data_IF_508924228313
#
_entry.id   IF_508924228313
#
_cell.length_a   1.000
_cell.length_b   1.000
_cell.length_c   1.000
_cell.angle_alpha   90.00
_cell.angle_beta   90.00
_cell.angle_gamma   90.00
#
_symmetry.space_group_name_H-M   'P 1'
#
loop_
_entity.id
_entity.type
_entity.pdbx_description
1 polymer ?
#
# COMPACT_ATOMS: atom_id res chain seq x y z
N UNK A 1 -9.18 -16.55 -5.80
CA UNK A 1 -8.43 -15.26 -4.98
C UNK A 1 -7.04 -15.17 -5.17
N UNK A 2 -6.40 -15.94 -6.13
CA UNK A 2 -5.04 -16.05 -6.46
C UNK A 2 -4.55 -15.32 -7.49
N UNK A 3 -5.32 -15.08 -8.90
CA UNK A 3 -4.79 -15.11 -9.85
C UNK A 3 -5.05 -13.26 -10.25
N UNK A 4 -5.93 -12.80 -9.61
CA UNK A 4 -5.80 -11.22 -9.10
C UNK A 4 -4.35 -10.59 -9.11
N UNK A 5 -3.75 -11.38 -7.54
CA UNK A 5 -2.55 -10.88 -6.91
C UNK A 5 -1.29 -11.51 -8.05
N UNK A 6 -1.55 -12.55 -8.77
CA UNK A 6 -0.58 -13.42 -9.60
C UNK A 6 -0.39 -11.98 -10.98
N UNK A 7 -1.37 -11.41 -11.04
CA UNK A 7 -1.53 -10.82 -12.49
C UNK A 7 -1.30 -9.11 -11.95
N UNK A 8 -1.30 -8.11 -10.71
CA UNK A 8 -0.52 -7.65 -10.18
C UNK A 8 0.96 -7.39 -10.01
N UNK A 9 1.47 -8.72 -9.49
CA UNK A 9 3.22 -9.39 -9.27
C UNK A 9 3.45 -9.39 -10.42
N UNK A 10 2.93 -9.85 -11.47
CA UNK A 10 3.38 -9.32 -12.93
C UNK A 10 2.99 -7.80 -13.53
N UNK A 11 2.40 -7.53 -13.03
CA UNK A 11 2.48 -5.90 -13.90
C UNK A 11 3.94 -4.92 -13.14
N UNK A 12 3.86 -5.17 -12.06
CA UNK A 12 4.73 -4.82 -11.42
C UNK A 12 6.64 -4.92 -12.49
N UNK A 13 6.49 -6.26 -12.53
CA UNK A 13 7.55 -6.96 -13.26
C UNK A 13 8.04 -5.79 -14.37
N UNK A 14 6.69 -5.97 -15.41
CA UNK A 14 6.75 -5.75 -16.39
C UNK A 14 6.69 -4.21 -17.21
N UNK A 15 7.05 -3.62 -15.88
CA UNK A 15 7.06 -2.09 -15.71
C UNK A 15 8.68 -1.62 -15.52
N UNK A 16 9.21 -2.65 -14.82
CA UNK A 16 10.79 -2.58 -14.35
C UNK A 16 11.98 -2.53 -15.87
N UNK A 17 11.97 -3.67 -16.48
CA UNK A 17 12.42 -3.35 -17.46
C UNK A 17 12.61 -1.52 -18.79
N UNK A 18 11.31 -1.88 -19.29
CA UNK A 18 11.17 -0.79 -19.96
C UNK A 18 11.47 0.63 -19.47
N UNK A 19 11.55 1.32 -18.19
CA UNK A 19 11.08 2.45 -17.57
C UNK A 19 13.12 2.22 -17.08
N UNK A 20 13.54 1.59 -16.91
CA UNK A 20 14.91 0.69 -16.75
C UNK A 20 15.62 1.89 -17.90
N UNK A 21 15.30 0.68 -19.12
CA UNK A 21 15.89 1.20 -20.51
C UNK A 21 15.62 2.57 -21.15
N UNK A 22 14.34 3.28 -20.91
CA UNK A 22 13.98 4.52 -21.25
C UNK A 22 14.89 5.59 -20.59
N UNK A 23 15.20 5.11 -19.24
CA UNK A 23 15.62 6.22 -18.03
C UNK A 23 17.28 6.33 -17.58
N UNK A 24 17.55 4.63 -18.34
CA UNK A 24 18.70 4.57 -17.43
C UNK A 24 18.56 4.37 -15.90
N UNK A 25 17.59 4.18 -14.96
CA UNK A 25 17.71 3.50 -13.85
C UNK A 25 18.39 2.37 -13.19
N UNK A 26 18.94 2.93 -12.05
CA UNK A 26 19.79 1.86 -11.73
C UNK A 26 19.83 2.15 -9.79
N UNK A 27 20.79 1.37 -9.07
CA UNK A 27 20.31 1.49 -7.81
C UNK A 27 19.00 1.72 -7.17
N UNK A 28 18.90 2.28 -6.35
CA UNK A 28 17.58 2.80 -5.57
C UNK A 28 16.33 2.56 -6.04
N UNK A 29 16.08 2.78 -7.85
CA UNK A 29 15.33 2.80 -8.98
C UNK A 29 15.19 1.42 -9.86
N UNK A 30 16.52 0.89 -9.47
CA UNK A 30 16.53 -0.78 -9.74
C UNK A 30 15.18 -1.36 -10.03
N UNK A 31 14.07 -0.95 -8.97
CA UNK A 31 12.72 -2.01 -9.29
C UNK A 31 11.93 -0.14 -9.67
N UNK A 32 12.25 -0.20 -10.70
CA UNK A 32 11.99 1.42 -11.42
C UNK A 32 10.38 1.69 -11.60
N UNK A 33 9.19 0.39 -10.84
CA UNK A 33 8.21 0.44 -11.21
C UNK A 33 7.25 1.07 -9.69
N UNK A 34 8.26 1.76 -9.06
CA UNK A 34 8.02 2.97 -8.30
C UNK A 34 7.47 3.64 -8.47
N UNK A 35 8.35 4.29 -9.94
CA UNK A 35 7.87 5.61 -10.32
C UNK A 35 6.52 5.73 -10.22
N UNK A 36 5.79 4.99 -11.24
CA UNK A 36 4.60 4.99 -11.63
C UNK A 36 4.04 4.84 -10.45
N UNK A 37 4.17 3.88 -9.69
CA UNK A 37 3.46 4.07 -8.04
C UNK A 37 3.30 5.12 -7.27
N UNK A 38 4.57 6.10 -7.21
CA UNK A 38 4.75 7.35 -6.46
C UNK A 38 3.56 8.56 -6.79
N UNK A 39 3.82 8.47 -8.54
CA UNK A 39 2.07 8.95 -9.36
C UNK A 39 1.15 8.90 -9.01
N UNK A 40 1.03 7.89 -9.34
CA UNK A 40 -0.40 7.06 -8.62
C UNK A 40 -0.93 7.62 -7.36
N UNK A 41 -0.17 7.49 -6.24
CA UNK A 41 -0.22 7.47 -5.06
C UNK A 41 -0.25 9.36 -4.57
N UNK A 42 0.29 10.39 -5.58
CA UNK A 42 0.07 11.83 -5.30
C UNK A 42 -1.24 11.89 -6.21
N UNK A 43 -1.44 11.40 -7.05
CA UNK A 43 -2.69 11.32 -7.41
C UNK A 43 -4.25 11.04 -6.63
N UNK A 44 -3.88 9.85 -5.84
CA UNK A 44 -5.00 8.97 -5.10
C UNK A 44 -4.84 10.65 -3.56
N UNK A 45 -3.85 10.67 -3.50
CA UNK A 45 -3.47 11.64 -2.23
C UNK A 45 -4.37 12.90 -2.36
N UNK A 46 -3.95 13.55 -3.51
CA UNK A 46 -4.94 14.81 -4.31
C UNK A 46 -6.23 15.01 -3.65
N UNK A 47 -6.88 13.14 -4.75
CA UNK A 47 -8.56 13.49 -4.67
C UNK A 47 -9.01 12.72 -3.75
N UNK A 48 -8.43 12.11 -2.25
CA UNK A 48 -8.91 11.66 -1.11
C UNK A 48 -8.35 13.12 -0.07
N UNK A 49 -7.74 13.68 -0.03
CA UNK A 49 -7.16 14.64 0.45
C UNK A 49 -8.46 15.76 1.32
N UNK A 50 -9.08 15.61 0.98
CA UNK A 50 -10.74 16.22 1.75
C UNK A 50 -11.20 14.99 2.35
N UNK A 51 -11.53 13.93 1.63
CA UNK A 51 -11.89 12.97 2.58
C UNK A 51 -10.88 12.70 3.95
N UNK A 52 -9.51 12.92 3.76
CA UNK A 52 -9.17 12.72 4.79
C UNK A 52 -8.58 13.72 5.77
N UNK A 53 -8.95 15.26 5.63
CA UNK A 53 -9.34 16.29 6.36
C UNK A 53 -10.32 16.31 7.09
N UNK A 54 -11.53 15.74 6.51
CA UNK A 54 -13.18 15.36 7.16
C UNK A 54 -13.12 14.92 8.21
N UNK A 55 -12.48 13.47 8.42
CA UNK A 55 -11.93 12.50 8.99
C UNK A 55 -11.94 13.07 10.62
N UNK A 56 -12.78 12.23 11.58
CA UNK A 56 -12.49 12.79 13.27
C UNK A 56 -11.15 12.20 13.13
N UNK A 57 -10.55 12.67 14.60
CA UNK A 57 -9.07 12.87 14.51
C UNK A 57 -8.50 11.68 14.86
N UNK A 58 -9.45 10.68 15.20
CA UNK A 58 -8.93 8.91 15.56
C UNK A 58 -8.90 8.13 14.42
N UNK A 59 -9.72 8.54 13.64
CA UNK A 59 -9.80 7.76 12.00
C UNK A 59 -8.65 8.54 11.42
N UNK A 60 -8.46 9.65 11.27
CA UNK A 60 -7.20 10.06 10.30
C UNK A 60 -5.99 9.91 10.58
N UNK A 61 -5.61 9.71 11.97
CA UNK A 61 -4.11 9.22 12.45
C UNK A 61 -4.31 7.88 11.80
N UNK A 62 -5.19 6.67 12.43
CA UNK A 62 -5.35 5.19 11.50
C UNK A 62 -5.00 5.45 10.36
N UNK A 63 -5.69 5.99 9.32
CA UNK A 63 -5.46 6.53 8.28
C UNK A 63 -4.09 6.82 7.67
N UNK A 64 -3.42 7.23 8.23
CA UNK A 64 -2.43 8.22 8.12
C UNK A 64 -1.00 7.23 8.69
N UNK A 65 -1.51 7.00 9.39
CA UNK A 65 -0.70 5.28 10.23
C UNK A 65 -0.58 4.13 8.80
N UNK A 66 -1.72 3.62 8.53
CA UNK A 66 -1.49 2.70 7.59
C UNK A 66 -0.90 3.14 6.64
N UNK A 67 -1.52 4.08 5.73
CA UNK A 67 -1.13 4.57 4.58
C UNK A 67 0.85 5.40 4.86
N UNK A 68 0.97 5.61 6.13
CA UNK A 68 2.36 5.44 5.97
C UNK A 68 3.44 3.82 6.16
N UNK A 69 2.57 3.19 6.92
CA UNK A 69 3.62 1.95 7.11
C UNK A 69 3.53 0.82 5.40
N UNK A 70 2.09 1.21 5.08
CA UNK A 70 2.72 0.73 3.25
C UNK A 70 3.12 0.96 2.40
N UNK A 71 3.15 2.34 2.20
CA UNK A 71 4.27 3.11 1.44
C UNK A 71 6.24 2.82 2.11
N UNK A 72 6.11 3.43 3.24
CA UNK A 72 7.02 2.66 3.70
C UNK A 72 7.70 0.94 3.45
N UNK A 73 7.04 -0.05 3.13
CA UNK A 73 7.30 -0.90 2.99
C UNK A 73 7.34 -1.12 1.26
N UNK A 74 6.32 -0.81 0.89
CA UNK A 74 6.21 -0.95 -1.36
C UNK A 74 7.06 0.11 -1.63
N UNK A 75 7.24 1.45 -1.16
CA UNK A 75 8.61 1.87 -1.69
C UNK A 75 9.80 2.12 -1.32
N UNK A 76 9.50 2.47 -0.15
CA UNK A 76 11.33 2.57 0.96
C UNK A 76 11.64 0.91 0.89
N UNK A 77 11.21 0.33 1.35
CA UNK A 77 11.86 -1.02 1.46
C UNK A 77 12.30 -1.87 -0.05
N UNK A 78 11.23 -1.52 -0.59
CA UNK A 78 11.43 -1.86 -2.46
C UNK A 78 12.44 -1.37 -2.87
N UNK A 79 13.06 -0.14 -2.91
CA UNK A 79 13.56 0.86 -2.68
C UNK A 79 15.44 0.01 -2.74
N UNK A 80 15.38 -0.67 -1.37
CA UNK A 80 16.51 -0.65 -0.55
C UNK A 80 16.67 -2.28 -1.10
N UNK A 81 15.42 -2.69 -1.62
CA UNK A 81 15.74 -4.31 -2.08
C UNK A 81 16.60 -4.38 -3.56
N UNK A 82 16.08 -3.45 -3.95
CA UNK A 82 16.51 -2.72 -5.56
C UNK A 82 18.32 -2.60 -5.78
N UNK A 83 18.89 -1.72 -4.52
CA UNK A 83 19.76 -1.81 -4.61
C UNK A 83 20.76 -3.20 -4.08
N UNK A 84 20.27 -3.99 -3.14
CA UNK A 84 20.41 -5.15 -2.71
C UNK A 84 20.59 -5.73 -3.95
N UNK A 85 19.41 -6.00 -4.84
CA UNK A 85 19.56 -7.02 -5.93
C UNK A 85 20.65 -6.36 -7.39
N UNK A 86 20.56 -5.10 -7.51
CA UNK A 86 21.42 -5.03 -8.48
C UNK A 86 23.23 -5.20 -7.94
N UNK A 87 23.81 -4.78 -6.99
CA UNK A 87 25.19 -4.93 -6.16
C UNK A 87 25.08 -6.73 -5.97
N UNK A 88 24.49 -7.60 -6.58
CA UNK A 88 24.59 -9.49 -6.83
C UNK A 88 24.29 -9.60 -5.22
N UNK A 89 23.60 -9.06 -4.46
CA UNK A 89 23.18 -9.53 -3.42
C UNK A 89 21.96 -9.88 -3.19
N UNK A 90 21.08 -10.05 -4.06
CA UNK A 90 19.97 -10.90 -4.42
C UNK A 90 19.83 -12.03 -3.31
N UNK A 91 20.57 -12.95 -3.52
CA UNK A 91 20.59 -14.41 -2.85
C UNK A 91 20.70 -14.50 -1.42
N UNK A 92 21.58 -13.69 -1.09
CA UNK A 92 21.68 -13.29 0.37
C UNK A 92 20.34 -13.06 1.38
N UNK A 93 20.50 -13.71 2.94
CA UNK A 93 20.00 -13.49 3.68
C UNK A 93 19.74 -12.08 4.38
N UNK A 94 20.12 -10.94 4.13
CA UNK A 94 19.96 -9.83 3.95
C UNK A 94 18.87 -8.82 2.54
N UNK A 95 18.57 -9.76 1.77
CA UNK A 95 18.01 -9.19 1.09
C UNK A 95 16.25 -9.99 1.40
N UNK A 96 16.55 -11.29 1.99
CA UNK A 96 14.93 -11.95 2.37
C UNK A 96 14.99 -11.03 3.83
N UNK A 97 15.59 -10.87 4.54
CA UNK A 97 15.24 -10.48 5.46
C UNK A 97 14.48 -8.69 5.19
N UNK A 98 14.82 -8.04 4.34
CA UNK A 98 13.81 -7.31 3.89
C UNK A 98 12.96 -7.25 3.12
N UNK A 99 12.72 -8.34 2.41
CA UNK A 99 11.36 -8.82 1.43
C UNK A 99 10.41 -8.94 2.72
N UNK A 100 10.92 -9.58 3.84
CA UNK A 100 10.07 -9.91 5.17
C UNK A 100 9.60 -9.03 6.06
N UNK A 101 10.63 -7.92 5.77
CA UNK A 101 9.94 -6.56 6.69
C UNK A 101 9.14 -5.87 5.79
N UNK A 102 9.39 -6.02 4.55
CA UNK A 102 8.22 -4.99 3.50
C UNK A 102 6.92 -5.85 3.28
N UNK A 103 7.24 -7.18 3.11
CA UNK A 103 5.70 -7.83 3.81
C UNK A 103 4.77 -7.70 4.61
N UNK A 104 5.42 -7.76 6.06
CA UNK A 104 5.06 -7.76 7.53
C UNK A 104 4.96 -5.71 7.67
N UNK A 105 5.45 -5.07 6.72
CA UNK A 105 4.82 -4.16 6.35
C UNK A 105 3.14 -3.79 5.89
N UNK A 106 3.34 -4.19 4.96
CA UNK A 106 2.41 -3.96 4.27
C UNK A 106 0.67 -4.87 4.64
N UNK A 107 1.55 -6.17 5.50
CA UNK A 107 0.19 -6.93 5.89
C UNK A 107 -0.61 -6.16 7.60
N UNK A 108 0.45 -5.59 8.22
CA UNK A 108 0.42 -4.81 8.98
C UNK A 108 -0.67 -3.23 8.88
N UNK A 109 -0.13 -2.48 8.09
CA UNK A 109 -0.71 -1.37 7.34
C UNK A 109 -2.35 -1.49 7.14
N UNK A 110 -2.39 -2.98 6.13
CA UNK A 110 -3.72 -3.24 5.59
C UNK A 110 -4.69 -3.93 6.87
N UNK A 111 -4.12 -3.93 7.76
CA UNK A 111 -4.93 -4.43 8.85
C UNK A 111 -5.60 -3.50 9.88
N UNK A 112 -4.40 -2.27 9.76
CA UNK A 112 -4.93 -1.15 10.29
C UNK A 112 -5.73 -0.40 9.38
N UNK A 113 -5.32 -0.34 8.42
CA UNK A 113 -6.58 0.37 7.56
C UNK A 113 -7.96 0.11 7.24
N UNK A 114 -8.26 -1.61 7.50
CA UNK A 114 -9.26 -1.84 7.71
C UNK A 114 -9.84 -1.69 8.90
N UNK A 115 -9.16 -1.72 10.28
CA UNK A 115 -9.41 -1.40 11.36
C UNK A 115 -9.59 0.09 11.07
N UNK A 116 -9.20 1.27 10.66
CA UNK A 116 -9.50 2.04 10.41
C UNK A 116 -10.97 2.91 9.64
N UNK A 117 -11.05 1.83 8.49
CA UNK A 117 -12.30 1.50 7.95
C UNK A 117 -13.84 1.21 8.98
N UNK A 118 -13.41 0.29 9.78
CA UNK A 118 -14.70 -0.24 10.64
C UNK A 118 -15.10 1.04 11.64
N UNK A 119 -13.68 1.56 12.23
CA UNK A 119 -13.87 2.68 12.91
C UNK A 119 -14.63 4.12 12.42
N UNK A 120 -14.43 4.15 11.23
CA UNK A 120 -14.94 5.28 10.76
C UNK A 120 -16.58 4.91 10.23
N UNK A 121 -16.47 3.55 10.21
CA UNK A 121 -17.99 3.37 9.28
C UNK A 121 -19.01 3.43 11.21
N UNK A 122 -18.51 2.55 11.62
CA UNK A 122 -18.74 3.25 13.20
C UNK A 122 -19.42 4.20 13.87
N UNK A 123 -18.59 4.95 13.32
CA UNK A 123 -18.70 6.69 14.26
C UNK A 123 -19.70 7.28 13.36
N UNK A 124 -19.72 6.71 11.85
CA UNK A 124 -20.90 7.55 11.25
C UNK A 124 -22.04 6.77 10.59
N UNK A 125 -22.60 5.43 10.36
CA UNK A 125 -23.62 5.06 10.55
C UNK A 125 -24.54 5.10 11.46
N UNK A 126 -25.63 5.87 11.94
CA UNK A 126 -27.18 5.29 12.63
C UNK A 126 -27.37 4.03 11.69
N UNK A 127 -27.66 3.25 12.72
CA UNK A 127 -28.14 1.43 12.14
C UNK A 127 -29.43 2.06 12.61
N UNK A 128 -30.56 2.01 12.35
CA UNK A 128 -32.16 2.13 12.63
C UNK A 128 -32.53 0.86 12.00
N UNK A 129 -33.45 -0.16 13.51
CA UNK A 129 -33.86 -1.88 13.24
C UNK A 129 -35.31 -0.89 13.51
N UNK A 130 -35.94 -1.22 12.57
CA UNK A 130 -37.28 -1.76 12.60
C UNK A 130 -38.02 -3.09 12.61
N UNK A 131 -39.13 -3.06 13.78
CA UNK A 131 -39.67 -3.83 13.85
C UNK A 131 -40.84 -3.85 13.49
N UNK A 132 -41.19 -4.56 11.95
CA UNK A 132 -42.20 -4.60 11.77
C UNK A 132 -43.45 -5.78 12.54
N UNK A 133 -45.06 -4.68 13.21
CA UNK A 133 -45.56 -5.66 13.97
C UNK A 133 -46.26 -6.42 13.06
N UNK A 134 -46.29 -7.88 13.28
CA UNK A 134 -47.37 -8.77 13.08
C UNK A 134 -48.53 -8.08 13.16
N UNK A 135 -49.40 -8.03 12.22
CA UNK A 135 -50.85 -8.09 12.52
C UNK A 135 -51.63 -8.99 12.79
N UNK A 136 -51.64 -8.45 13.84
CA UNK A 136 -52.85 -9.34 15.04
C UNK A 136 -53.92 -9.79 14.72
#
# INVERSE_FOLDING_TARGET
MGLSLDEAISLHEKLIEPLRAAFDLGGIFYFSWVLPMIGFLGILAFFYLRFLLDLSLRSRRLFLLASGMYISGAIGVEMINGLLWESANAATPLYGAFTTLEEFLEMIAISIFIYALLAYLSENLSVKIFFDKEKV
#
